data_IF_604436373110
#
_entry.id   IF_604436373110
#
_cell.length_a   1.000
_cell.length_b   1.000
_cell.length_c   1.000
_cell.angle_alpha   90.00
_cell.angle_beta   90.00
_cell.angle_gamma   90.00
#
_symmetry.space_group_name_H-M   'P 1'
#
loop_
_entity.id
_entity.type
_entity.pdbx_description
1 polymer ?
#
# COMPACT_ATOMS: atom_id res chain seq x y z
N UNK A 1 -0.27 18.04 -9.74
CA UNK A 1 0.66 16.88 -10.81
C UNK A 1 0.64 17.81 -12.30
N UNK A 2 -0.47 18.08 -12.89
CA UNK A 2 -0.41 19.03 -14.23
C UNK A 2 0.62 20.28 -14.25
N UNK A 3 0.62 20.72 -13.05
CA UNK A 3 1.33 21.97 -12.97
C UNK A 3 2.95 21.15 -13.48
N UNK A 4 3.40 19.90 -13.44
CA UNK A 4 4.15 19.87 -13.03
C UNK A 4 4.97 18.91 -14.47
N UNK A 5 3.68 19.00 -15.11
CA UNK A 5 4.73 18.15 -16.85
C UNK A 5 4.94 18.70 -18.04
N UNK A 6 6.05 17.74 -18.07
CA UNK A 6 7.08 18.42 -19.31
C UNK A 6 6.46 17.84 -20.59
N UNK A 7 7.12 18.04 -21.91
CA UNK A 7 6.90 17.45 -22.86
C UNK A 7 6.70 16.08 -22.99
N UNK A 8 7.81 15.52 -21.76
CA UNK A 8 8.59 13.66 -21.93
C UNK A 8 6.87 13.05 -21.17
N UNK A 9 5.81 13.92 -20.74
CA UNK A 9 4.91 13.12 -20.07
C UNK A 9 3.42 12.97 -20.08
N UNK A 10 2.45 11.77 -20.20
CA UNK A 10 1.50 11.92 -20.14
C UNK A 10 0.45 11.83 -18.93
N UNK A 11 -0.69 11.90 -19.23
CA UNK A 11 -1.54 12.09 -18.03
C UNK A 11 -2.45 10.66 -18.40
N UNK A 12 -2.86 9.49 -17.83
CA UNK A 12 -3.86 8.66 -18.44
C UNK A 12 -4.30 8.31 -17.19
N UNK A 13 -6.16 8.55 -16.73
CA UNK A 13 -6.96 8.68 -15.95
C UNK A 13 -7.76 7.38 -16.54
N UNK A 14 -7.45 6.23 -15.96
CA UNK A 14 -8.51 5.13 -16.35
C UNK A 14 -9.98 5.43 -14.98
N UNK A 15 -11.03 5.69 -15.27
CA UNK A 15 -11.81 5.43 -14.56
C UNK A 15 -12.63 4.11 -14.02
N UNK A 16 -12.54 3.38 -13.31
CA UNK A 16 -13.40 2.05 -13.15
C UNK A 16 -14.97 2.36 -12.76
N UNK A 17 -15.91 3.00 -13.53
CA UNK A 17 -17.20 3.17 -13.62
C UNK A 17 -17.71 4.07 -12.17
N UNK A 18 -16.98 5.38 -11.78
CA UNK A 18 -17.49 6.32 -11.08
C UNK A 18 -18.75 6.38 -11.16
N UNK A 19 -19.29 6.46 -9.93
CA UNK A 19 -20.83 7.11 -9.30
C UNK A 19 -21.08 8.79 -8.85
N UNK A 20 -19.87 9.47 -8.69
CA UNK A 20 -19.81 10.68 -8.40
C UNK A 20 -19.78 11.70 -9.66
N UNK A 21 -18.83 12.47 -9.36
CA UNK A 21 -18.71 13.95 -10.03
C UNK A 21 -17.32 14.11 -10.62
N UNK A 22 -16.42 12.74 -10.48
CA UNK A 22 -15.38 12.59 -11.02
C UNK A 22 -15.14 12.83 -12.35
N UNK A 23 -15.85 12.23 -13.19
CA UNK A 23 -16.07 12.41 -14.76
C UNK A 23 -16.44 13.99 -14.98
N UNK A 24 -16.58 14.71 -14.68
CA UNK A 24 -17.17 16.06 -14.42
C UNK A 24 -15.64 16.79 -14.12
N UNK A 25 -15.47 16.46 -12.96
CA UNK A 25 -14.30 17.22 -12.62
C UNK A 25 -12.89 16.89 -13.38
N UNK A 26 -12.83 15.50 -13.79
CA UNK A 26 -11.28 15.22 -14.74
C UNK A 26 -11.65 15.85 -16.19
N UNK A 27 -12.77 16.19 -16.46
CA UNK A 27 -12.84 16.42 -18.32
C UNK A 27 -12.56 18.25 -18.13
N UNK A 28 -12.88 18.96 -16.89
CA UNK A 28 -12.55 20.22 -16.92
C UNK A 28 -11.36 20.07 -16.69
N UNK A 29 -10.48 19.49 -16.24
CA UNK A 29 -8.96 19.54 -16.18
C UNK A 29 -8.64 19.05 -17.52
N UNK A 30 -9.21 18.17 -18.47
CA UNK A 30 -8.53 17.55 -19.42
C UNK A 30 -8.75 18.88 -20.61
N UNK A 31 -9.70 19.35 -20.37
CA UNK A 31 -10.03 20.83 -21.62
C UNK A 31 -9.03 21.74 -21.47
N UNK A 32 -8.19 21.80 -20.55
CA UNK A 32 -6.84 22.76 -20.41
C UNK A 32 -5.86 21.75 -20.30
N UNK A 33 -5.19 20.65 -20.73
CA UNK A 33 -4.22 19.74 -21.00
C UNK A 33 -4.18 18.89 -22.03
N UNK A 34 -3.74 18.81 -23.16
CA UNK A 34 -3.94 17.93 -23.98
C UNK A 34 -2.93 16.82 -23.84
N UNK A 35 -2.59 16.44 -22.54
CA UNK A 35 -1.57 15.82 -22.24
C UNK A 35 -2.73 14.72 -21.46
N UNK A 36 -3.39 15.38 -20.79
CA UNK A 36 -4.61 14.35 -19.72
C UNK A 36 -5.16 13.67 -20.81
N UNK A 37 -5.20 12.30 -20.97
CA UNK A 37 -6.67 11.50 -21.32
C UNK A 37 -7.21 10.91 -20.21
N UNK A 38 -8.64 11.15 -20.33
CA UNK A 38 -9.44 10.58 -19.48
C UNK A 38 -10.60 9.09 -20.54
N UNK A 39 -10.60 7.95 -19.58
CA UNK A 39 -10.96 7.13 -20.31
C UNK A 39 -12.01 6.24 -19.03
N UNK A 40 -13.36 6.47 -19.00
CA UNK A 40 -14.10 5.76 -18.37
C UNK A 40 -14.90 4.16 -18.34
N UNK A 41 -14.64 3.40 -17.88
CA UNK A 41 -14.88 1.97 -18.00
C UNK A 41 -16.74 1.68 -17.76
N UNK A 42 -17.20 1.42 -18.93
CA UNK A 42 -18.84 0.72 -18.47
C UNK A 42 -19.29 0.52 -17.12
N UNK A 43 -18.23 -0.13 -16.72
CA UNK A 43 -18.58 -1.10 -15.58
C UNK A 43 -17.50 -1.31 -14.65
N UNK A 44 -17.44 -1.47 -13.33
CA UNK A 44 -16.42 -1.08 -12.07
C UNK A 44 -15.81 -3.20 -12.03
N UNK A 45 -14.61 -2.88 -12.42
CA UNK A 45 -13.62 -4.09 -12.73
C UNK A 45 -12.69 -4.76 -12.09
N UNK A 46 -12.80 -3.55 -10.80
CA UNK A 46 -11.36 -3.99 -9.64
C UNK A 46 -10.44 -3.65 -9.99
N UNK A 47 -9.87 -2.89 -8.69
CA UNK A 47 -8.38 -1.84 -8.80
C UNK A 47 -7.44 -2.43 -9.78
N UNK A 48 -7.18 -4.02 -9.57
CA UNK A 48 -6.33 -4.71 -10.10
C UNK A 48 -6.14 -4.20 -12.16
N UNK A 49 -7.31 -4.87 -12.47
CA UNK A 49 -7.60 -4.70 -13.59
C UNK A 49 -7.70 -2.95 -14.34
N UNK A 50 -7.99 -2.63 -13.62
CA UNK A 50 -7.66 -0.71 -13.46
C UNK A 50 -6.51 -0.48 -14.26
N UNK A 51 -5.46 -0.34 -13.17
CA UNK A 51 -4.19 -0.51 -13.02
C UNK A 51 -3.65 -0.98 -14.24
N UNK A 52 -3.73 -2.70 -14.57
CA UNK A 52 -3.55 -2.94 -15.67
C UNK A 52 -3.95 -2.27 -16.91
N UNK A 53 -4.87 -1.86 -17.13
CA UNK A 53 -5.50 -1.01 -18.31
C UNK A 53 -5.44 -0.21 -18.58
N UNK A 54 -4.93 0.84 -17.16
CA UNK A 54 -3.92 1.95 -17.12
C UNK A 54 -2.90 2.25 -18.11
N UNK A 55 -2.00 0.93 -17.45
CA UNK A 55 -0.43 0.91 -18.40
C UNK A 55 -0.61 0.63 -19.88
N UNK A 56 -1.92 -0.19 -20.28
CA UNK A 56 -1.89 -0.91 -21.61
C UNK A 56 -2.35 0.58 -22.13
N UNK A 57 -3.03 1.08 -21.95
CA UNK A 57 -3.51 2.28 -22.72
C UNK A 57 -2.53 3.53 -22.46
N UNK A 58 -1.58 3.25 -21.68
CA UNK A 58 -0.14 4.38 -21.95
C UNK A 58 0.99 4.70 -22.74
N UNK A 59 1.42 5.09 -23.64
CA UNK A 59 2.22 5.15 -24.61
C UNK A 59 3.93 5.53 -23.87
N UNK A 60 3.94 5.89 -22.76
CA UNK A 60 5.16 6.49 -22.21
C UNK A 60 5.85 5.18 -22.00
N UNK A 61 7.41 4.99 -21.59
CA UNK A 61 8.00 4.29 -22.05
C UNK A 61 8.45 3.68 -20.49
N UNK A 62 8.16 4.22 -19.54
CA UNK A 62 7.69 4.14 -17.86
C UNK A 62 5.86 4.48 -17.53
N UNK A 63 5.53 3.55 -16.47
CA UNK A 63 4.38 4.39 -16.25
C UNK A 63 4.72 4.77 -14.56
N UNK A 64 4.31 5.77 -14.09
CA UNK A 64 4.20 6.22 -12.47
C UNK A 64 2.50 5.53 -12.59
N UNK A 65 2.77 4.67 -11.45
CA UNK A 65 1.25 4.18 -10.95
C UNK A 65 0.95 5.20 -9.65
N UNK A 66 -0.18 6.15 -9.87
CA UNK A 66 -1.09 6.46 -9.25
C UNK A 66 -2.08 6.48 -8.60
N UNK A 67 -2.76 6.53 -7.40
CA UNK A 67 -4.03 6.77 -7.02
C UNK A 67 -4.85 8.32 -7.08
N UNK A 68 -5.74 8.39 -7.06
CA UNK A 68 -6.30 9.59 -6.75
C UNK A 68 -6.42 10.59 -5.88
N UNK A 69 -5.94 9.81 -4.73
CA UNK A 69 -5.57 10.50 -3.12
C UNK A 69 -4.44 10.75 -2.93
N UNK A 70 -3.45 10.46 -3.92
CA UNK A 70 -1.93 11.17 -3.40
C UNK A 70 -1.44 12.31 -4.41
N UNK A 71 -0.29 12.96 -3.55
CA UNK A 71 0.05 14.70 -4.17
C UNK A 71 1.47 13.77 -4.96
N UNK A 72 1.93 14.73 -5.39
CA UNK A 72 3.18 15.16 -6.27
C UNK A 72 3.90 15.88 -5.11
N UNK A 73 5.15 15.84 -4.22
CA UNK A 73 5.60 17.14 -3.85
C UNK A 73 5.81 17.80 -5.62
N UNK A 74 6.75 19.09 -5.00
CA UNK A 74 7.06 19.84 -6.03
C UNK A 74 8.41 19.53 -6.23
N UNK A 75 8.39 19.35 -7.77
CA UNK A 75 9.97 19.11 -8.20
C UNK A 75 9.58 17.61 -8.35
N UNK A 76 8.50 16.22 -8.18
CA UNK A 76 8.60 15.54 -7.95
C UNK A 76 8.84 14.46 -9.65
N UNK A 77 8.13 15.05 -10.64
CA UNK A 77 8.20 14.80 -11.96
C UNK A 77 9.59 14.78 -12.51
N UNK A 78 10.40 16.03 -12.14
CA UNK A 78 11.69 15.86 -12.88
C UNK A 78 12.70 15.00 -11.95
N UNK A 79 12.47 15.14 -10.88
CA UNK A 79 13.74 14.23 -9.85
C UNK A 79 13.17 12.60 -10.41
N UNK A 80 11.85 12.24 -10.91
CA UNK A 80 11.73 11.04 -11.45
C UNK A 80 12.14 10.77 -12.90
N UNK A 81 12.06 11.54 -14.02
CA UNK A 81 12.64 11.86 -15.39
C UNK A 81 14.04 11.88 -15.25
N UNK A 82 15.05 12.65 -14.16
CA UNK A 82 16.57 12.37 -13.65
C UNK A 82 16.49 10.84 -13.53
N UNK A 83 16.12 10.30 -12.81
CA UNK A 83 16.37 8.58 -12.81
C UNK A 83 16.34 7.76 -13.78
N UNK A 84 15.28 8.20 -14.12
CA UNK A 84 14.79 7.54 -15.44
C UNK A 84 15.63 7.30 -17.06
N UNK A 85 16.55 8.50 -16.85
CA UNK A 85 17.89 8.41 -17.69
C UNK A 85 18.88 7.08 -17.70
N UNK A 86 18.91 6.44 -16.53
CA UNK A 86 19.90 5.32 -16.59
C UNK A 86 19.10 3.39 -16.72
N UNK A 87 17.84 4.02 -17.57
CA UNK A 87 17.27 2.12 -18.06
C UNK A 87 17.12 2.03 -17.03
N UNK A 88 16.17 1.89 -15.88
CA UNK A 88 15.70 1.52 -14.86
C UNK A 88 14.63 0.44 -15.12
N UNK A 89 14.73 -0.77 -14.30
CA UNK A 89 13.52 -1.80 -14.30
C UNK A 89 12.37 -1.29 -13.29
N UNK A 90 12.49 0.17 -12.64
CA UNK A 90 11.74 0.44 -11.18
C UNK A 90 12.69 1.21 -10.77
N UNK A 91 11.63 2.42 -10.32
CA UNK A 91 12.31 3.21 -9.20
C UNK A 91 11.15 3.43 -8.52
N UNK A 92 11.54 2.90 -6.94
CA UNK A 92 10.51 3.30 -5.84
C UNK A 92 10.97 5.00 -5.55
N UNK A 93 9.52 5.25 -5.62
CA UNK A 93 9.66 6.80 -5.03
C UNK A 93 8.96 6.66 -3.47
N UNK A 94 9.60 7.53 -2.46
CA UNK A 94 9.73 7.51 -1.40
C UNK A 94 8.53 8.32 -1.25
N UNK A 95 7.57 8.19 -0.17
CA UNK A 95 6.47 9.25 0.38
C UNK A 95 6.73 9.91 1.89
N UNK A 96 6.48 10.92 1.95
CA UNK A 96 6.23 11.12 3.12
C UNK A 96 4.67 11.38 3.75
N UNK A 97 4.38 11.11 4.49
CA UNK A 97 2.72 10.59 5.39
C UNK A 97 2.29 11.52 6.21
N UNK A 98 1.56 12.14 5.56
CA UNK A 98 -0.04 13.08 6.22
C UNK A 98 -1.17 12.35 6.79
N UNK A 99 -1.76 13.06 6.96
CA UNK A 99 -3.15 13.15 8.38
C UNK A 99 -4.04 12.91 7.05
N UNK A 100 -5.02 12.54 7.58
CA UNK A 100 -6.36 12.45 6.54
C UNK A 100 -6.29 14.17 6.02
N UNK A 101 -6.26 15.32 6.65
CA UNK A 101 -6.53 16.46 6.25
C UNK A 101 -5.54 16.75 5.31
N UNK A 102 -4.21 16.29 5.49
CA UNK A 102 -2.73 16.29 4.11
C UNK A 102 -2.09 17.84 5.33
N UNK A 103 -2.59 18.19 6.20
CA UNK A 103 -2.15 19.12 6.65
C UNK A 103 -1.24 18.99 8.50
N UNK A 104 -0.99 17.75 8.47
CA UNK A 104 0.08 17.07 9.92
C UNK A 104 1.14 16.00 9.02
N UNK A 105 1.80 16.50 8.98
CA UNK A 105 3.10 15.46 8.49
C UNK A 105 2.89 14.33 9.79
N UNK A 106 2.69 13.33 9.67
CA UNK A 106 3.14 12.02 10.47
C UNK A 106 4.18 11.12 10.12
N UNK A 107 4.78 11.42 9.12
CA UNK A 107 6.07 10.48 8.69
C UNK A 107 6.79 11.67 7.67
N UNK A 108 7.66 11.65 7.96
CA UNK A 108 8.85 12.69 6.73
C UNK A 108 8.98 11.37 5.54
N UNK A 109 9.72 10.23 5.95
CA UNK A 109 9.88 9.49 4.68
C UNK A 109 9.67 7.96 4.79
N UNK A 110 9.30 7.17 4.21
CA UNK A 110 8.39 5.70 4.39
C UNK A 110 9.73 4.87 4.47
N UNK A 111 10.30 4.81 3.37
CA UNK A 111 11.54 4.11 3.18
C UNK A 111 12.53 4.65 3.99
N UNK A 112 13.10 3.78 4.64
CA UNK A 112 14.08 4.51 5.85
C UNK A 112 15.81 4.73 5.26
N UNK A 113 16.26 5.14 4.37
CA UNK A 113 17.30 5.10 3.54
C UNK A 113 17.56 6.78 3.65
N UNK A 114 18.95 7.12 3.42
CA UNK A 114 19.54 8.07 3.81
C UNK A 114 19.59 8.45 2.86
N UNK A 115 20.18 8.03 1.45
CA UNK A 115 20.70 8.19 0.19
C UNK A 115 19.70 7.18 -1.16
N UNK A 116 19.95 7.91 -2.41
CA UNK A 116 19.19 7.07 -3.51
C UNK A 116 20.35 5.52 -3.72
N UNK A 117 19.44 4.66 -3.22
CA UNK A 117 20.14 2.80 -3.38
C UNK A 117 19.40 2.40 -4.29
N UNK A 118 20.96 2.06 -5.49
CA UNK A 118 20.97 1.15 -6.72
C UNK A 118 20.46 -0.47 -6.23
N UNK A 119 19.56 -1.02 -6.67
CA UNK A 119 19.67 -2.70 -6.11
C UNK A 119 19.61 -3.49 -7.64
N UNK A 120 20.66 -4.07 -7.70
CA UNK A 120 20.59 -5.13 -9.05
C UNK A 120 19.79 -6.42 -9.02
N UNK A 121 20.20 -7.01 -10.10
CA UNK A 121 19.38 -8.30 -10.37
C UNK A 121 19.84 -9.37 -9.11
N UNK A 122 20.55 -9.92 -8.63
CA UNK A 122 20.96 -10.12 -7.01
C UNK A 122 20.02 -9.98 -5.77
N UNK A 123 19.51 -8.51 -6.10
CA UNK A 123 19.46 -7.93 -4.40
C UNK A 123 18.03 -7.85 -4.52
N UNK A 124 16.69 -8.96 -4.94
CA UNK A 124 15.60 -9.37 -4.85
C UNK A 124 14.61 -9.50 -3.71
N UNK A 125 15.74 -10.22 -2.81
CA UNK A 125 15.36 -10.25 -1.50
C UNK A 125 15.51 -9.10 -0.87
N UNK A 126 16.91 -8.57 -0.83
CA UNK A 126 16.82 -7.33 -0.09
C UNK A 126 16.14 -6.07 -0.31
N UNK A 127 15.88 -5.94 -1.83
CA UNK A 127 14.85 -4.84 -2.57
C UNK A 127 13.10 -5.30 -1.40
N UNK A 128 12.87 -6.76 -1.81
CA UNK A 128 11.52 -6.91 -0.82
C UNK A 128 11.32 -6.83 0.14
N UNK A 129 12.23 -7.53 1.32
CA UNK A 129 12.42 -6.53 2.57
C UNK A 129 12.46 -5.02 3.21
N UNK A 130 13.00 -4.28 2.16
CA UNK A 130 12.84 -3.07 2.33
C UNK A 130 11.51 -2.44 1.63
N UNK A 131 10.92 -2.90 0.87
CA UNK A 131 9.67 -2.31 0.02
C UNK A 131 8.24 -2.78 0.03
N UNK A 132 8.51 -4.23 0.50
CA UNK A 132 7.03 -4.34 1.09
C UNK A 132 6.09 -4.19 0.95
N UNK A 133 6.37 -3.65 2.00
CA UNK A 133 4.90 -3.13 3.06
C UNK A 133 4.95 -1.35 2.61
N UNK A 134 5.89 -0.90 2.04
CA UNK A 134 5.52 0.07 1.71
C UNK A 134 5.11 0.44 -0.13
N UNK A 135 5.02 -0.87 -0.40
CA UNK A 135 4.37 -1.30 -1.67
C UNK A 135 3.07 -1.92 -1.53
N UNK A 136 2.77 -1.60 -0.36
CA UNK A 136 0.92 -1.55 -0.34
C UNK A 136 0.48 -0.47 -0.21
N UNK A 137 1.05 0.09 -0.83
CA UNK A 137 0.54 1.61 -1.75
C UNK A 137 1.18 1.34 -2.79
N UNK A 138 0.66 2.00 -3.91
CA UNK A 138 1.06 1.58 -5.35
C UNK A 138 1.51 2.92 -6.10
N UNK A 139 1.41 4.20 -5.50
CA UNK A 139 1.94 5.47 -5.97
C UNK A 139 3.50 5.87 -5.55
N UNK A 140 4.23 4.80 -5.02
CA UNK A 140 5.30 5.02 -4.55
C UNK A 140 6.43 3.89 -5.89
N UNK A 141 5.22 3.58 -7.48
CA UNK A 141 5.96 2.90 -8.49
C UNK A 141 6.23 3.47 -9.84
N UNK A 142 7.31 3.40 -10.01
CA UNK A 142 7.56 4.08 -11.19
C UNK A 142 8.29 2.77 -11.78
N UNK A 143 7.67 2.02 -13.36
CA UNK A 143 8.23 0.65 -13.84
C UNK A 143 8.32 0.47 -15.20
N UNK A 144 9.15 0.54 -15.75
CA UNK A 144 9.27 0.21 -17.26
C UNK A 144 7.52 -0.16 -17.75
N UNK A 145 7.30 0.07 -18.71
CA UNK A 145 6.17 -0.37 -19.56
C UNK A 145 5.76 -1.72 -19.93
N UNK A 146 7.22 -2.03 -20.55
CA UNK A 146 7.90 -3.04 -21.83
C UNK A 146 8.02 -4.10 -20.33
N UNK A 147 8.72 -4.28 -19.13
CA UNK A 147 8.66 -4.81 -18.28
C UNK A 147 6.91 -5.38 -17.75
N UNK A 148 6.63 -4.50 -17.13
CA UNK A 148 4.94 -4.42 -16.97
C UNK A 148 4.43 -5.79 -17.87
N UNK A 149 3.98 -5.06 -19.29
CA UNK A 149 3.11 -5.92 -19.97
C UNK A 149 3.96 -7.63 -20.72
N UNK A 150 5.73 -7.64 -20.16
CA UNK A 150 6.04 -8.54 -20.70
C UNK A 150 6.10 -9.85 -19.57
N UNK A 151 4.97 -9.69 -18.45
CA UNK A 151 5.13 -10.09 -17.44
C UNK A 151 3.26 -10.81 -17.12
N UNK A 152 3.41 -11.64 -16.16
CA UNK A 152 1.89 -12.39 -16.01
C UNK A 152 1.36 -11.19 -15.11
N UNK A 153 -0.16 -11.21 -15.26
CA UNK A 153 -0.46 -10.23 -14.84
C UNK A 153 -2.31 -10.60 -14.23
N UNK A 154 -2.45 -11.53 -15.22
CA UNK A 154 -4.06 -11.93 -14.98
C UNK A 154 -3.89 -12.90 -13.90
N UNK A 155 -3.30 -13.41 -12.98
CA UNK A 155 -3.06 -14.39 -12.22
C UNK A 155 -3.16 -13.24 -10.79
N UNK A 156 -2.82 -12.10 -10.84
CA UNK A 156 -2.65 -11.05 -9.78
C UNK A 156 -3.91 -10.27 -9.66
N UNK A 157 -4.83 -10.60 -10.34
CA UNK A 157 -6.16 -10.09 -10.47
C UNK A 157 -6.90 -10.66 -9.30
N UNK A 158 -7.92 -9.24 -8.50
CA UNK A 158 -8.48 -9.96 -7.15
C UNK A 158 -7.26 -9.76 -6.20
N UNK A 159 -6.16 -9.61 -6.23
CA UNK A 159 -4.93 -9.69 -5.58
C UNK A 159 -4.71 -8.31 -4.66
N UNK A 160 -5.35 -6.60 -5.39
CA UNK A 160 -5.22 -5.32 -4.82
C UNK A 160 -3.88 -4.93 -5.21
N UNK A 161 -2.69 -5.72 -5.21
CA UNK A 161 -1.63 -5.53 -5.28
C UNK A 161 -0.98 -6.31 -6.33
N UNK A 162 -1.59 -6.28 -7.37
CA UNK A 162 -0.93 -6.63 -8.96
C UNK A 162 0.33 -5.96 -9.06
N UNK A 163 0.70 -4.57 -8.94
CA UNK A 163 2.09 -3.65 -8.87
C UNK A 163 3.15 -5.06 -8.20
N UNK A 164 2.58 -6.18 -7.06
CA UNK A 164 3.27 -6.43 -6.07
C UNK A 164 3.90 -7.47 -7.01
N UNK A 165 2.89 -8.21 -7.09
CA UNK A 165 2.79 -9.79 -8.46
C UNK A 165 3.68 -9.37 -9.48
N UNK A 166 3.32 -8.20 -9.88
CA UNK A 166 4.38 -7.90 -11.41
C UNK A 166 5.75 -7.61 -10.87
N UNK A 167 6.17 -6.97 -9.73
CA UNK A 167 7.02 -6.76 -9.36
C UNK A 167 8.12 -7.71 -9.27
N UNK A 168 7.67 -8.59 -8.63
CA UNK A 168 8.27 -9.72 -7.59
C UNK A 168 7.86 -10.88 -8.14
N UNK A 169 7.28 -11.64 -9.24
CA UNK A 169 6.96 -12.58 -9.54
C UNK A 169 8.28 -13.64 -10.51
N UNK A 170 8.95 -12.55 -10.80
CA UNK A 170 10.36 -13.00 -11.45
C UNK A 170 11.69 -11.87 -11.40
N UNK A 171 13.01 -12.41 -11.24
CA UNK A 171 14.23 -11.38 -11.30
C UNK A 171 14.00 -10.22 -12.04
N UNK A 172 14.33 -9.19 -11.42
CA UNK A 172 14.00 -7.57 -12.50
C UNK A 172 15.11 -7.85 -13.08
N UNK A 173 15.07 -7.58 -14.67
CA UNK A 173 16.10 -7.24 -15.55
C UNK A 173 16.96 -6.48 -15.84
N UNK A 174 17.12 -5.44 -15.42
CA UNK A 174 17.74 -4.54 -14.91
C UNK A 174 17.85 -3.73 -13.23
N UNK A 175 18.29 -2.71 -13.28
CA UNK A 175 18.23 -2.02 -11.99
C UNK A 175 17.18 -1.29 -11.69
N UNK A 176 17.46 -1.42 -10.44
CA UNK A 176 16.01 -0.99 -9.25
C UNK A 176 16.82 0.43 -8.81
N UNK A 177 16.11 1.76 -8.97
CA UNK A 177 16.53 2.93 -7.80
C UNK A 177 15.20 2.70 -6.80
N UNK A 178 15.71 3.10 -5.52
CA UNK A 178 15.21 3.47 -4.44
C UNK A 178 15.51 4.93 -4.00
N UNK A 179 14.61 5.83 -4.34
CA UNK A 179 14.68 6.95 -3.46
C UNK A 179 14.92 7.49 -2.39
N UNK A 180 15.93 7.96 -1.99
CA UNK A 180 15.48 8.74 -0.19
C UNK A 180 14.46 9.56 -0.28
N UNK A 181 14.92 10.57 -0.66
CA UNK A 181 14.17 11.81 -0.70
C UNK A 181 12.44 11.53 -0.75
N UNK A 182 11.38 11.79 -0.53
CA UNK A 182 10.34 11.41 -0.47
C UNK A 182 9.65 12.70 -1.97
N UNK A 183 9.25 12.40 -2.85
CA UNK A 183 8.47 12.53 -3.68
C UNK A 183 7.38 12.85 -3.77
N UNK A 184 6.71 12.22 -3.05
CA UNK A 184 4.84 12.10 -3.32
C UNK A 184 4.63 11.87 -1.30
N UNK A 185 3.29 12.88 -1.31
CA UNK A 185 2.68 12.80 0.08
C UNK A 185 1.60 11.99 -0.26
N UNK A 186 1.38 11.41 0.78
CA UNK A 186 0.26 10.03 0.85
C UNK A 186 -0.80 10.56 2.11
N UNK A 187 -1.87 10.04 2.00
CA UNK A 187 -2.70 10.22 2.66
C UNK A 187 -3.27 9.44 3.57
N UNK A 188 -2.91 9.17 4.90
CA UNK A 188 -2.87 8.22 5.79
C UNK A 188 -4.63 8.61 6.73
N UNK A 189 -4.97 7.58 6.60
CA UNK A 189 -6.38 7.09 7.26
C UNK A 189 -7.46 7.15 6.06
N UNK A 190 -7.43 6.78 4.98
CA UNK A 190 -8.13 6.94 4.08
C UNK A 190 -8.34 5.05 3.54
N UNK A 191 -7.69 4.14 4.98
CA UNK A 191 -7.91 3.10 5.10
C UNK A 191 -9.12 2.26 4.86
N UNK A 192 -10.71 3.19 5.21
CA UNK A 192 -11.97 2.69 4.92
C UNK A 192 -12.13 2.09 4.12
N UNK A 193 -11.68 1.93 3.26
CA UNK A 193 -12.11 1.47 1.93
C UNK A 193 -11.58 -0.42 2.34
N UNK A 194 -10.07 -0.16 3.10
CA UNK A 194 -9.82 -1.53 2.94
C UNK A 194 -10.49 -2.44 4.49
N UNK A 195 -10.99 -1.45 5.22
CA UNK A 195 -11.51 -1.60 6.58
C UNK A 195 -12.46 -3.12 6.46
N UNK A 196 -13.93 -3.53 5.29
CA UNK A 196 -14.49 -4.44 5.60
C UNK A 196 -13.47 -5.69 4.75
N UNK A 197 -12.68 -5.30 4.12
CA UNK A 197 -11.52 -6.60 3.43
C UNK A 197 -10.45 -6.82 4.51
N UNK A 198 -9.88 -5.99 5.32
CA UNK A 198 -8.71 -6.61 5.93
C UNK A 198 -8.25 -7.70 6.55
N UNK A 199 -9.68 -8.56 6.91
CA UNK A 199 -9.36 -9.44 7.07
C UNK A 199 -9.22 -10.36 5.71
N UNK A 200 -9.88 -10.31 5.05
CA UNK A 200 -9.66 -11.13 3.65
C UNK A 200 -8.20 -10.87 3.01
N UNK A 201 -7.35 -9.25 3.13
CA UNK A 201 -6.39 -9.19 2.68
C UNK A 201 -5.40 -9.91 3.44
N UNK A 202 -5.41 -9.89 4.77
CA UNK A 202 -4.62 -10.51 5.93
C UNK A 202 -4.52 -12.00 5.80
N UNK A 203 -5.61 -12.87 5.75
CA UNK A 203 -5.46 -14.21 5.81
C UNK A 203 -5.65 -15.08 4.52
N UNK A 204 -5.85 -14.03 3.22
CA UNK A 204 -6.25 -14.98 2.18
C UNK A 204 -5.32 -14.06 0.80
N UNK A 205 -5.90 -13.27 0.95
CA UNK A 205 -4.76 -12.89 -0.81
C UNK A 205 -3.76 -12.30 -0.08
N UNK A 206 -3.03 -11.72 1.04
CA UNK A 206 -1.20 -11.47 0.52
C UNK A 206 -0.87 -12.66 0.90
N UNK A 207 -1.29 -13.84 2.14
CA UNK A 207 -0.48 -15.01 1.89
C UNK A 207 -0.11 -15.40 0.35
N UNK A 208 -1.52 -15.66 0.06
CA UNK A 208 -1.69 -16.55 -1.70
C UNK A 208 -1.10 -15.42 -2.78
N UNK A 209 -0.67 -14.14 -2.03
CA UNK A 209 0.62 -13.26 -3.47
C UNK A 209 1.54 -13.68 -2.88
N UNK A 210 1.96 -13.43 -1.90
CA UNK A 210 3.53 -13.82 -0.84
C UNK A 210 3.93 -15.40 -1.60
N UNK A 211 3.21 -15.90 -1.39
CA UNK A 211 3.56 -17.66 -2.00
C UNK A 211 3.62 -17.79 -3.31
N UNK A 212 3.97 -16.90 -4.18
CA UNK A 212 3.79 -16.95 -5.44
C UNK A 212 5.11 -16.06 -6.09
N UNK A 213 5.53 -15.33 -5.32
CA UNK A 213 6.48 -14.19 -5.60
C UNK A 213 7.79 -15.01 -5.44
N UNK A 214 9.18 -14.44 -6.14
CA UNK A 214 10.31 -15.30 -6.54
C UNK A 214 11.19 -15.25 -5.17
N UNK A 215 11.14 -13.57 -4.34
CA UNK A 215 12.17 -14.02 -2.85
C UNK A 215 11.69 -15.31 -2.76
N UNK A 216 13.26 -15.01 -1.58
CA UNK A 216 13.26 -16.64 -1.11
C UNK A 216 12.17 -16.25 -0.02
N UNK A 217 12.17 -18.04 0.87
CA UNK A 217 11.23 -18.06 2.27
C UNK A 217 11.66 -17.15 3.02
N UNK A 218 13.13 -17.06 3.46
CA UNK A 218 13.57 -16.10 4.24
C UNK A 218 13.32 -14.71 4.11
N UNK A 219 13.55 -14.21 2.98
CA UNK A 219 13.20 -13.00 2.89
C UNK A 219 11.47 -12.34 3.08
N UNK A 220 10.86 -13.53 2.16
CA UNK A 220 9.53 -13.44 2.93
C UNK A 220 8.77 -14.02 4.03
N UNK A 221 9.74 -14.11 4.86
CA UNK A 221 9.27 -14.71 6.72
C UNK A 221 9.51 -13.05 7.26
N UNK A 222 10.95 -12.25 6.77
CA UNK A 222 10.99 -11.68 7.54
C UNK A 222 9.90 -10.14 7.33
N UNK A 223 9.42 -9.87 5.73
CA UNK A 223 8.30 -9.14 5.89
C UNK A 223 7.16 -9.17 6.39
N UNK A 224 6.57 -10.82 6.21
CA UNK A 224 5.57 -11.06 6.63
C UNK A 224 5.50 -12.88 6.84
N UNK A 225 4.50 -12.89 8.41
CA UNK A 225 4.08 -14.69 8.67
C UNK A 225 3.42 -15.18 7.85
N UNK A 226 3.75 -15.97 7.08
CA UNK A 226 2.14 -17.21 6.49
C UNK A 226 1.59 -17.57 6.93
N UNK A 227 1.42 -17.20 8.68
CA UNK A 227 0.33 -17.70 9.34
C UNK A 227 0.30 -16.45 10.52
N UNK A 228 0.01 -15.49 9.83
CA UNK A 228 -0.17 -14.09 10.96
C UNK A 228 -1.48 -14.77 12.31
N UNK A 229 -1.67 -15.12 11.87
CA UNK A 229 -3.15 -16.38 13.11
C UNK A 229 -2.35 -16.27 14.30
N UNK A 230 -1.30 -17.18 13.92
CA UNK A 230 -0.62 -17.75 15.01
C UNK A 230 0.12 -17.06 15.92
N UNK A 231 0.67 -15.87 15.95
CA UNK A 231 1.27 -14.83 16.70
C UNK A 231 0.27 -13.70 17.30
N UNK A 232 0.16 -13.95 18.64
CA UNK A 232 -0.65 -13.61 19.68
C UNK A 232 -0.36 -12.29 19.82
N UNK A 233 0.65 -11.51 19.68
CA UNK A 233 1.26 -9.90 19.43
C UNK A 233 0.19 -9.25 18.59
N UNK A 234 0.37 -9.93 17.32
CA UNK A 234 -0.14 -9.06 16.42
C UNK A 234 -1.73 -9.30 16.25
N UNK A 235 -1.82 -10.55 16.14
CA UNK A 235 -3.92 -10.45 16.70
C UNK A 235 -4.08 -9.35 18.03
N UNK A 236 -3.41 -9.30 18.60
CA UNK A 236 -3.45 -8.24 20.06
C UNK A 236 -3.23 -6.41 19.42
N UNK A 237 -2.72 -6.43 18.58
CA UNK A 237 -2.41 -5.41 17.52
C UNK A 237 -3.88 -5.00 16.52
N UNK A 238 -4.54 -6.28 15.96
CA UNK A 238 -5.38 -5.78 15.28
C UNK A 238 -6.83 -5.44 15.89
N UNK A 239 -6.52 -6.48 17.57
CA UNK A 239 -7.14 -6.11 18.30
C UNK A 239 -7.39 -4.81 19.47
N UNK A 240 -6.22 -3.91 19.16
CA UNK A 240 -5.97 -2.51 20.07
C UNK A 240 -6.66 -1.83 18.88
N UNK A 241 -6.76 -1.92 17.31
CA UNK A 241 -7.34 -1.29 16.66
C UNK A 241 -8.63 -1.38 16.05
N UNK A 242 -9.31 -2.50 16.59
CA UNK A 242 -10.58 -2.76 16.22
C UNK A 242 -11.38 -3.90 15.44
N UNK A 243 -9.79 -4.06 14.42
CA UNK A 243 -9.88 -5.15 13.40
C UNK A 243 -10.24 -6.61 13.72
N UNK A 244 -10.30 -6.70 14.97
CA UNK A 244 -10.23 -8.42 15.73
C UNK A 244 -10.98 -8.65 16.83
N UNK A 245 -12.13 -9.60 16.61
CA UNK A 245 -12.76 -10.18 17.41
C UNK A 245 -12.90 -11.38 17.80
N UNK A 246 -13.84 -11.81 18.55
CA UNK A 246 -14.42 -13.12 18.67
C UNK A 246 -15.35 -13.49 17.26
N UNK A 247 -15.72 -12.67 16.61
CA UNK A 247 -16.64 -12.27 15.03
C UNK A 247 -15.53 -12.83 14.23
N UNK A 248 -14.55 -12.30 14.28
CA UNK A 248 -13.30 -12.09 12.89
C UNK A 248 -12.36 -13.53 13.43
N UNK A 249 -12.49 -13.84 14.55
CA UNK A 249 -12.02 -15.21 14.77
C UNK A 249 -12.63 -16.94 14.63
N UNK A 250 -14.08 -16.29 14.87
CA UNK A 250 -15.26 -17.60 14.47
C UNK A 250 -15.19 -17.54 12.76
N UNK A 251 -15.00 -16.18 12.20
CA UNK A 251 -15.50 -16.52 10.67
C UNK A 251 -13.88 -16.95 9.95
N UNK A 252 -12.99 -16.17 9.93
CA UNK A 252 -12.18 -16.23 9.17
C UNK A 252 -10.92 -17.78 10.09
N UNK A 253 -10.53 -17.59 11.69
CA UNK A 253 -9.40 -18.21 12.39
C UNK A 253 -9.40 -19.54 12.69
N UNK A 254 -10.90 -19.72 13.18
CA UNK A 254 -11.48 -20.79 13.58
C UNK A 254 -11.38 -22.64 12.73
N UNK A 255 -11.62 -22.21 11.89
CA UNK A 255 -11.86 -23.17 10.56
C UNK A 255 -10.30 -23.72 9.82
N UNK A 256 -9.21 -22.90 10.48
CA UNK A 256 -7.82 -22.74 9.81
C UNK A 256 -7.52 -23.98 10.85
N UNK A 257 -8.00 -24.00 12.32
CA UNK A 257 -6.77 -24.21 13.53
C UNK A 257 -7.16 -25.68 13.89
N UNK A 258 -6.77 -26.79 13.36
CA UNK A 258 -6.52 -28.04 13.50
C UNK A 258 -6.64 -28.25 15.07
N UNK A 259 -5.59 -27.70 15.91
CA UNK A 259 -5.36 -28.15 17.12
C UNK A 259 -5.84 -27.38 18.30
N UNK A 260 -6.19 -27.71 19.81
CA UNK A 260 -6.71 -27.04 20.48
C UNK A 260 -6.08 -25.95 21.18
N UNK A 261 -4.41 -26.36 21.31
CA UNK A 261 -3.67 -25.12 21.51
C UNK A 261 -3.49 -24.23 20.75
N UNK A 262 -3.53 -24.20 19.25
CA UNK A 262 -3.79 -23.53 18.53
C UNK A 262 -4.34 -21.90 18.60
N UNK A 263 -5.29 -22.45 18.89
CA UNK A 263 -6.75 -22.13 19.30
C UNK A 263 -6.31 -20.92 20.78
N UNK A 264 -5.73 -20.99 21.24
CA UNK A 264 -6.14 -20.61 22.86
C UNK A 264 -5.14 -18.71 22.51
N UNK A 265 -4.11 -18.77 21.68
CA UNK A 265 -4.10 -17.62 21.63
C UNK A 265 -4.90 -16.67 20.85
N UNK A 266 -5.30 -16.80 19.39
CA UNK A 266 -6.44 -15.96 19.16
C UNK A 266 -8.07 -16.02 19.76
N UNK A 267 -8.33 -16.69 20.91
CA UNK A 267 -9.35 -16.98 21.53
C UNK A 267 -8.84 -15.84 22.46
N UNK A 268 -8.00 -15.86 23.22
CA UNK A 268 -7.22 -14.63 24.29
C UNK A 268 -7.24 -13.11 23.71
N UNK A 269 -6.99 -12.98 22.75
CA UNK A 269 -7.22 -11.77 21.87
C UNK A 269 -8.21 -11.01 21.67
N UNK A 270 -9.01 -12.00 21.00
CA UNK A 270 -10.63 -11.41 21.15
C UNK A 270 -11.11 -11.13 22.46
N UNK A 271 -11.13 -12.19 23.48
CA UNK A 271 -11.35 -12.13 24.32
C UNK A 271 -11.21 -10.51 25.32
N UNK A 272 -9.96 -10.21 25.16
CA UNK A 272 -9.20 -8.73 25.92
C UNK A 272 -10.37 -8.18 25.41
N UNK A 273 -10.71 -6.94 26.77
CA UNK A 273 -11.00 -5.89 26.05
C UNK A 273 -10.23 -5.02 24.99
N UNK A 274 -10.97 -4.33 24.38
CA UNK A 274 -10.03 -3.63 22.80
C UNK A 274 -9.71 -2.59 24.11
N UNK A 275 -9.96 -1.69 24.57
CA UNK A 275 -9.48 -0.52 25.31
C UNK A 275 -8.12 -0.88 25.64
N UNK A 276 -7.92 -2.08 26.87
CA UNK A 276 -6.94 -2.48 27.34
C UNK A 276 -6.12 -2.70 26.02
N UNK A 277 -6.16 -3.41 25.14
CA UNK A 277 -5.27 -4.05 24.18
C UNK A 277 -4.48 -2.15 23.31
N UNK A 278 -5.37 -1.45 23.10
CA UNK A 278 -5.36 -0.12 23.22
C UNK A 278 -4.34 0.70 23.84
N UNK A 279 -4.39 1.24 25.39
CA UNK A 279 -4.10 1.56 26.29
C UNK A 279 -2.46 0.46 26.15
N UNK A 280 -2.50 -1.21 26.06
CA UNK A 280 -1.02 -1.50 26.17
C UNK A 280 -0.29 -0.98 24.88
N UNK A 281 -0.95 -1.19 23.25
CA UNK A 281 -0.56 -0.92 22.20
C UNK A 281 0.13 0.80 22.38
N UNK A 282 -0.45 1.42 22.90
CA UNK A 282 -0.36 3.13 23.13
C UNK A 282 0.93 3.27 23.96
N UNK A 283 0.89 2.56 25.16
CA UNK A 283 1.89 2.76 25.80
C UNK A 283 3.34 1.99 25.26
N UNK A 284 3.00 0.61 24.84
CA UNK A 284 4.19 0.54 24.05
C UNK A 284 5.15 1.32 23.16
N UNK A 285 4.04 1.81 22.31
CA UNK A 285 4.77 2.46 21.20
C UNK A 285 5.25 4.28 21.16
N UNK A 286 5.06 4.25 22.90
CA UNK A 286 5.61 5.27 23.49
C UNK A 286 6.97 5.77 23.75
N UNK A 287 7.04 4.35 24.73
CA UNK A 287 8.61 4.11 24.53
C UNK A 287 9.49 2.82 23.76
N UNK A 288 8.87 2.23 22.66
CA UNK A 288 9.84 2.08 21.24
C UNK A 288 10.15 3.04 20.70
N UNK A 289 11.54 2.34 20.25
CA UNK A 289 12.22 2.90 18.79
C UNK A 289 11.75 2.37 17.91
N UNK A 290 10.39 2.54 17.46
CA UNK A 290 9.90 2.14 15.86
C UNK A 290 10.28 3.29 14.82
N UNK A 291 10.61 3.36 13.66
CA UNK A 291 10.29 4.41 12.75
C UNK A 291 9.10 4.70 12.36
N UNK A 292 8.26 3.49 12.15
CA UNK A 292 6.95 3.68 12.36
C UNK A 292 5.80 4.09 13.04
N UNK A 293 6.49 4.61 14.44
CA UNK A 293 5.95 4.93 15.70
C UNK A 293 4.70 5.81 16.04
N UNK A 294 4.98 7.26 14.72
CA UNK A 294 4.30 8.20 14.92
C UNK A 294 2.69 8.00 13.95
N UNK A 295 2.96 6.44 13.36
CA UNK A 295 1.37 6.86 12.22
C UNK A 295 0.78 5.81 13.00
N UNK A 296 1.71 4.48 14.06
CA UNK A 296 0.96 3.59 14.81
C UNK A 296 -0.12 4.12 16.35
N UNK A 297 0.54 5.12 16.50
CA UNK A 297 0.56 5.89 17.68
C UNK A 297 -0.68 6.77 16.82
N UNK A 298 -1.14 7.33 15.83
CA UNK A 298 -1.83 8.14 15.08
C UNK A 298 -3.43 6.96 15.21
N UNK A 299 -2.78 5.97 14.69
CA UNK A 299 -3.88 5.09 14.59
C UNK A 299 -4.57 4.59 15.86
N UNK A 300 -4.08 4.23 16.65
CA UNK A 300 -4.35 4.17 18.43
C UNK A 300 -5.05 5.11 18.73
N UNK A 301 -4.42 5.82 18.57
CA UNK A 301 -5.54 7.29 19.31
C UNK A 301 -6.78 7.55 18.40
N UNK A 302 -6.55 7.48 16.89
CA UNK A 302 -8.00 7.86 16.18
C UNK A 302 -8.74 6.75 16.20
N UNK A 303 -8.89 5.38 17.03
CA UNK A 303 -9.38 4.43 17.20
C UNK A 303 -10.82 4.70 18.37
N UNK A 304 -11.50 3.90 17.78
CA UNK A 304 -12.97 4.04 18.90
C UNK A 304 -12.28 3.21 20.66
N UNK A 305 -11.44 2.90 20.59
CA UNK A 305 -11.48 2.27 21.74
C UNK A 305 -10.41 3.60 22.66
N UNK A 306 -9.69 4.50 21.83
CA UNK A 306 -9.39 5.47 22.51
C UNK A 306 -10.03 6.42 24.11
N UNK A 307 -9.62 7.20 24.74
CA UNK A 307 -11.13 7.46 25.49
C UNK A 307 -11.51 9.03 25.26
N UNK A 308 -10.29 9.55 24.45
CA UNK A 308 -11.32 10.78 23.65
C UNK A 308 -12.27 10.70 22.98
N UNK A 309 -12.46 9.22 22.07
CA UNK A 309 -13.30 8.83 21.06
C UNK A 309 -14.37 8.11 21.86
N UNK A 310 -15.17 8.08 22.95
CA UNK A 310 -15.84 7.84 23.83
C UNK A 310 -17.49 8.08 23.89
N UNK A 311 -18.36 7.79 23.27
CA UNK A 311 -19.40 8.46 23.31
C UNK A 311 -19.45 9.48 21.73
N UNK A 312 -18.68 9.21 20.86
CA UNK A 312 -18.91 9.45 19.30
C UNK A 312 -19.73 8.65 18.42
N UNK A 313 -20.77 9.04 18.48
CA UNK A 313 -21.90 8.01 17.68
C UNK A 313 -21.25 8.13 16.15
N UNK A 314 -20.57 9.02 15.76
CA UNK A 314 -19.40 9.25 14.31
C UNK A 314 -18.68 7.89 14.52
N UNK A 315 -18.56 7.08 13.40
CA UNK A 315 -17.73 6.07 13.43
C UNK A 315 -16.49 6.90 13.08
N UNK A 316 -15.41 6.82 14.11
CA UNK A 316 -14.16 7.48 13.99
C UNK A 316 -13.22 6.78 13.22
N UNK A 317 -13.66 6.41 12.01
CA UNK A 317 -13.30 5.65 10.58
C UNK A 317 -14.14 6.07 9.63
#
# INVERSE_FOLDING_TARGET
MLSQLTGECEVVVLDGASTDDTEEVVLAYARHCDRLRYIRQETNNGVDRDYDRAVELARGEYCWLMTDDDLLKPGAVSAVLNSLRRDLSLVLVNAEIRDFSLSTVLLSRWLDVESNRAYRSNDMDRLFVLAADFLKYIGGVVIKRALWLARDRQSFYGSWFIHVGVIFQEQLPSEVEVMAEPQIILRWGNAHTFSPKVMEILLVTWPSLSGRLAPSESAKGEVHSLAPWRHFRYLLELRSLGYYSLKEYRRWFRPKLLSAREKVAPILAGILPGVLANAIFVLYYLITADHLRELRLHDLRKCRYYPRNWGSTKPVW
#
